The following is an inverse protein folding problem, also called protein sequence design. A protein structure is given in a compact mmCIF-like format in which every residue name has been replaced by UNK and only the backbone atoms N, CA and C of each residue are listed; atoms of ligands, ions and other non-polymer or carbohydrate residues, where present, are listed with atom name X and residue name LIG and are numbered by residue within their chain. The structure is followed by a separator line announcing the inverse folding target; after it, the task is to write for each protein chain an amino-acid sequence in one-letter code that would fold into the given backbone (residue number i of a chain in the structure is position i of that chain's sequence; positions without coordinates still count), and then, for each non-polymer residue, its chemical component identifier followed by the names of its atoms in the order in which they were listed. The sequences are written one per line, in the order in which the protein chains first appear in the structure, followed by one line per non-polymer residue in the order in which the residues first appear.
data_IF_911276546065
#
_entry.id   IF_911276546065
#
_cell.length_a   1.000
_cell.length_b   1.000
_cell.length_c   1.000
_cell.angle_alpha   90.00
_cell.angle_beta   90.00
_cell.angle_gamma   90.00
#
_symmetry.space_group_name_H-M   'P 1'
#
loop_
_entity.id
_entity.type
_entity.pdbx_description
1 polymer ?
#
# COMPACT_ATOMS: atom_id res chain seq x y z
N UNK A 1 -7.48 -18.87 24.48
CA UNK A 1 -7.87 -17.95 26.50
C UNK A 1 -9.25 -17.82 25.66
N UNK A 2 -9.51 -17.65 27.29
CA UNK A 2 -10.95 -16.81 27.58
C UNK A 2 -11.23 -15.24 26.87
N UNK A 3 -12.20 -15.07 26.44
CA UNK A 3 -12.46 -13.77 26.18
C UNK A 3 -12.85 -12.66 26.95
N UNK A 4 -12.57 -11.69 27.11
CA UNK A 4 -12.98 -10.19 27.84
C UNK A 4 -13.40 -9.51 27.32
N UNK A 5 -14.82 -9.27 27.68
CA UNK A 5 -16.36 -8.73 27.50
C UNK A 5 -16.17 -6.64 28.11
N UNK A 6 -15.74 -5.77 27.18
CA UNK A 6 -16.26 -4.76 27.53
C UNK A 6 -17.99 -4.34 27.19
N UNK A 7 -18.34 -3.55 27.64
CA UNK A 7 -19.80 -2.88 27.35
C UNK A 7 -20.22 -1.41 27.41
N UNK A 8 -21.14 -0.74 26.35
CA UNK A 8 -21.36 0.48 26.15
C UNK A 8 -20.54 1.43 26.53
N UNK A 9 -20.56 2.61 27.49
CA UNK A 9 -19.67 3.28 27.44
C UNK A 9 -18.09 3.19 27.72
N UNK A 10 -17.80 2.14 28.85
CA UNK A 10 -16.46 1.95 28.98
C UNK A 10 -16.15 1.29 27.61
N UNK A 11 -16.35 0.16 26.85
CA UNK A 11 -15.80 -0.21 25.57
C UNK A 11 -15.61 0.93 24.65
N UNK A 12 -16.84 2.02 24.71
CA UNK A 12 -16.46 2.92 23.53
C UNK A 12 -15.35 4.43 24.06
N UNK A 13 -15.34 4.54 25.34
CA UNK A 13 -14.43 4.93 25.76
C UNK A 13 -13.13 4.67 25.33
N UNK A 14 -12.90 3.38 25.70
CA UNK A 14 -11.65 2.46 25.14
C UNK A 14 -11.24 2.54 23.83
N UNK A 15 -12.05 2.60 23.01
CA UNK A 15 -11.98 2.55 21.46
C UNK A 15 -11.47 4.14 21.05
N UNK A 16 -12.21 5.10 21.63
CA UNK A 16 -12.18 6.30 21.42
C UNK A 16 -10.65 6.94 21.93
N UNK A 17 -10.05 6.60 23.10
CA UNK A 17 -8.62 6.60 23.44
C UNK A 17 -7.75 6.22 22.32
N UNK A 18 -7.66 4.96 22.15
CA UNK A 18 -7.19 4.22 20.50
C UNK A 18 -6.87 4.98 19.14
N UNK A 19 -8.45 5.60 18.61
CA UNK A 19 -8.32 6.25 17.61
C UNK A 19 -7.75 7.50 17.95
N UNK A 20 -7.55 8.16 19.65
CA UNK A 20 -7.19 9.50 19.15
C UNK A 20 -5.45 9.36 18.99
N UNK A 21 -4.91 8.35 20.43
CA UNK A 21 -3.74 7.66 20.30
C UNK A 21 -3.50 8.46 18.80
N UNK A 22 -3.80 6.85 17.77
CA UNK A 22 -3.22 6.98 16.43
C UNK A 22 -3.55 8.17 15.99
N UNK A 23 -4.85 9.12 15.57
CA UNK A 23 -5.00 10.16 14.99
C UNK A 23 -3.50 11.71 15.09
N UNK A 24 -3.38 11.78 16.05
CA UNK A 24 -2.89 12.34 16.95
C UNK A 24 -1.49 12.33 16.43
N UNK A 25 -0.98 11.15 16.10
CA UNK A 25 0.34 11.10 15.56
C UNK A 25 0.85 10.83 14.46
N UNK A 26 -0.41 10.57 13.55
CA UNK A 26 -0.92 10.37 12.34
C UNK A 26 -1.00 11.98 11.83
N UNK A 27 -2.07 12.89 12.43
CA UNK A 27 -2.51 14.60 12.31
C UNK A 27 -1.14 14.98 12.02
N UNK A 28 0.37 14.81 12.68
CA UNK A 28 0.85 15.81 12.92
C UNK A 28 1.96 15.98 11.80
N UNK A 29 1.82 15.15 10.74
CA UNK A 29 2.80 14.81 9.89
C UNK A 29 1.58 15.50 8.47
N UNK A 30 0.74 16.45 8.92
CA UNK A 30 -0.67 17.06 7.76
C UNK A 30 -0.16 17.95 7.23
N UNK A 31 -0.01 17.95 5.49
CA UNK A 31 0.20 19.13 4.98
C UNK A 31 1.81 19.94 4.78
N UNK A 32 1.87 20.89 4.42
CA UNK A 32 3.31 21.81 3.95
C UNK A 32 4.36 21.94 5.41
N UNK A 33 3.12 21.70 6.66
CA UNK A 33 4.08 21.88 7.74
C UNK A 33 4.65 20.92 8.86
N UNK A 34 3.63 19.85 8.10
CA UNK A 34 3.97 18.88 9.10
C UNK A 34 5.22 18.26 9.55
N UNK A 35 5.08 18.02 10.75
CA UNK A 35 5.86 17.78 11.51
C UNK A 35 6.73 15.97 11.08
N UNK A 36 8.08 15.94 11.59
CA UNK A 36 8.65 14.78 11.27
C UNK A 36 7.90 13.48 12.65
N UNK A 37 7.99 12.49 12.03
CA UNK A 37 7.79 11.76 13.13
C UNK A 37 8.74 11.04 13.15
N UNK A 38 9.37 10.08 14.60
CA UNK A 38 10.36 9.52 14.76
C UNK A 38 10.44 7.96 15.00
N UNK A 39 10.46 7.07 14.45
CA UNK A 39 10.30 5.69 14.64
C UNK A 39 11.33 4.93 15.15
N UNK A 40 11.18 4.06 15.81
CA UNK A 40 12.54 3.32 16.21
C UNK A 40 12.68 1.99 15.56
N UNK A 41 13.84 1.53 15.56
CA UNK A 41 14.52 0.47 14.74
C UNK A 41 15.18 -0.43 15.91
N UNK A 42 14.40 -1.96 15.67
CA UNK A 42 15.43 -2.75 16.43
C UNK A 42 17.19 -2.61 15.56
N UNK A 43 17.29 -2.29 15.04
CA UNK A 43 18.72 -2.18 14.27
C UNK A 43 19.00 -1.49 13.27
N UNK A 44 19.88 -0.45 13.71
CA UNK A 44 20.24 0.83 12.57
C UNK A 44 19.69 2.38 13.37
N UNK A 45 19.75 2.93 12.44
CA UNK A 45 19.55 4.33 12.72
C UNK A 45 17.87 4.52 12.71
N UNK A 46 17.17 5.31 13.99
CA UNK A 46 15.85 5.62 13.33
C UNK A 46 15.31 5.64 12.19
N UNK A 47 13.81 5.42 11.61
CA UNK A 47 12.70 6.18 10.73
C UNK A 47 12.69 7.47 10.93
N UNK A 48 13.04 8.43 10.00
CA UNK A 48 12.17 10.03 10.25
C UNK A 48 11.64 9.75 8.81
N UNK A 49 10.34 10.17 9.15
CA UNK A 49 9.42 10.24 8.39
C UNK A 49 7.84 11.18 8.36
N UNK A 50 7.67 11.77 7.43
CA UNK A 50 6.57 12.38 7.10
C UNK A 50 5.04 11.84 6.59
N UNK A 51 5.37 10.50 6.33
CA UNK A 51 4.02 9.94 5.68
C UNK A 51 3.70 9.25 6.76
N UNK A 52 2.27 9.84 6.73
CA UNK A 52 1.32 8.91 7.60
C UNK A 52 0.67 7.41 7.36
N UNK A 53 1.00 6.64 6.30
CA UNK A 53 0.55 5.49 6.20
C UNK A 53 1.64 5.27 6.84
N UNK A 54 3.14 4.74 6.69
CA UNK A 54 4.18 4.58 7.62
C UNK A 54 3.57 5.13 9.03
N UNK A 55 3.76 5.96 9.45
CA UNK A 55 3.20 6.28 11.02
C UNK A 55 2.11 5.45 11.49
N UNK A 56 1.28 5.59 11.03
CA UNK A 56 -0.09 4.52 10.88
C UNK A 56 0.34 3.21 11.29
N UNK A 57 1.22 2.34 10.64
CA UNK A 57 1.27 1.27 10.64
C UNK A 57 2.35 0.44 11.57
N UNK A 58 2.91 1.62 12.34
CA UNK A 58 3.83 1.05 13.44
C UNK A 58 3.51 1.36 14.81
N UNK A 59 1.94 1.98 14.68
CA UNK A 59 1.14 2.16 15.69
C UNK A 59 0.26 0.79 16.18
N UNK A 60 0.97 0.13 17.55
CA UNK A 60 0.12 -1.01 18.19
C UNK A 60 0.33 -0.64 19.76
N UNK A 61 -0.90 -0.54 19.97
CA UNK A 61 -1.09 -0.03 21.56
C UNK A 61 -1.36 -1.52 22.27
N UNK A 62 -0.74 -1.59 24.09
CA UNK A 62 -0.51 -2.22 24.63
C UNK A 62 -1.96 -2.94 25.41
N UNK A 63 -2.88 -1.87 25.12
CA UNK A 63 -4.49 -2.58 25.79
C UNK A 63 -4.80 -2.45 24.65
N UNK A 64 -5.90 -4.07 24.91
CA UNK A 64 -6.14 -4.53 23.43
C UNK A 64 -7.40 -3.68 22.82
N UNK A 65 -8.22 -3.27 23.77
CA UNK A 65 -9.62 -2.22 23.53
C UNK A 65 -9.10 -1.04 22.90
N UNK A 66 -8.40 -0.36 23.45
CA UNK A 66 -7.15 1.09 22.42
C UNK A 66 -6.67 0.58 21.23
N UNK A 67 -6.09 -0.50 21.49
CA UNK A 67 -5.39 -0.94 19.93
C UNK A 67 -6.41 -1.76 19.02
N UNK A 68 -7.42 -2.15 19.41
CA UNK A 68 -8.85 -2.69 18.47
C UNK A 68 -9.33 -1.00 17.85
N UNK A 69 -9.23 -0.12 18.36
CA UNK A 69 -9.89 1.52 18.43
C UNK A 69 -9.07 1.73 16.93
N UNK A 70 -7.42 1.85 17.51
CA UNK A 70 -6.28 2.15 16.43
C UNK A 70 -6.37 1.43 15.47
N UNK A 71 -6.44 0.14 15.37
CA UNK A 71 -6.28 -0.64 14.05
C UNK A 71 -8.03 -0.48 13.16
N UNK A 72 -8.90 -0.38 13.94
CA UNK A 72 -9.97 0.73 13.06
C UNK A 72 -9.55 1.71 11.96
N UNK A 73 -8.99 2.40 12.60
CA UNK A 73 -8.41 3.99 12.00
C UNK A 73 -7.06 3.44 11.16
N UNK A 74 -6.30 2.36 11.10
CA UNK A 74 -5.38 2.27 10.35
C UNK A 74 -6.10 1.67 9.39
N UNK A 75 -7.12 0.89 9.24
CA UNK A 75 -7.63 -0.55 7.73
C UNK A 75 -8.49 1.00 6.89
N UNK A 76 -9.19 2.17 7.86
CA UNK A 76 -9.46 3.62 7.38
C UNK A 76 -8.50 4.44 6.20
N UNK A 77 -7.25 4.12 6.94
CA UNK A 77 -6.02 4.41 5.92
C UNK A 77 -5.16 3.95 4.83
N UNK A 78 -5.12 2.81 5.27
CA UNK A 78 -5.11 1.74 4.69
C UNK A 78 -5.59 1.69 3.44
N UNK A 79 -7.08 1.23 3.13
CA UNK A 79 -7.92 1.38 2.21
C UNK A 79 -7.94 2.26 1.14
N UNK A 80 -7.58 4.19 2.37
CA UNK A 80 -7.76 5.21 1.40
C UNK A 80 -6.26 5.14 1.02
N UNK A 81 -5.14 4.54 0.76
CA UNK A 81 -3.83 4.22 0.78
C UNK A 81 -4.23 3.85 -1.07
N UNK A 82 -4.60 2.30 -0.65
CA UNK A 82 -5.12 1.35 -1.86
C UNK A 82 -5.38 1.41 -2.80
N UNK A 83 -6.32 2.58 -2.92
CA UNK A 83 -7.79 2.68 -3.90
C UNK A 83 -6.74 4.54 -4.60
N UNK A 84 -6.17 5.58 -3.64
CA UNK A 84 -6.36 6.54 -3.99
C UNK A 84 -4.89 7.25 -4.36
N UNK A 85 -3.91 6.45 -3.71
CA UNK A 85 -2.50 6.48 -3.95
C UNK A 85 -2.05 7.56 -2.18
N UNK A 86 -2.99 8.46 -2.02
CA UNK A 86 -2.75 9.81 -1.43
C UNK A 86 -3.40 9.55 -0.30
N UNK A 87 -3.85 10.55 0.83
CA UNK A 87 -5.33 11.22 1.38
C UNK A 87 -5.47 10.64 2.48
N UNK A 88 -4.20 9.56 3.46
CA UNK A 88 -4.55 8.38 4.24
C UNK A 88 -4.15 9.57 5.06
N UNK A 89 -3.43 10.82 6.03
CA UNK A 89 -3.24 11.58 6.73
C UNK A 89 -5.38 12.07 7.38
N UNK A 90 -5.90 12.98 6.03
CA UNK A 90 -6.87 13.98 5.79
C UNK A 90 -7.85 12.06 6.05
N UNK A 91 -8.19 11.46 6.15
CA UNK A 91 -8.76 10.49 6.38
C UNK A 91 -9.08 10.20 7.41
N UNK A 92 -7.63 9.76 8.11
CA UNK A 92 -7.58 9.51 9.37
C UNK A 92 -8.06 11.02 10.33
N UNK A 93 -7.85 11.76 10.11
CA UNK A 93 -7.95 13.40 10.64
C UNK A 93 -10.07 13.64 10.65
N UNK A 94 -10.70 13.13 9.63
CA UNK A 94 -11.81 12.91 9.08
C UNK A 94 -12.60 12.09 9.96
N UNK A 95 -12.13 10.65 10.24
CA UNK A 95 -12.51 9.69 11.04
C UNK A 95 -12.27 9.47 12.41
N UNK A 96 -11.56 10.32 12.71
CA UNK A 96 -11.27 11.07 14.31
C UNK A 96 -12.34 12.00 14.78
N UNK A 97 -12.59 12.99 13.76
CA UNK A 97 -13.88 13.68 14.11
C UNK A 97 -15.04 13.61 13.92
N UNK A 98 -15.17 12.47 12.69
CA UNK A 98 -16.94 12.05 13.00
C UNK A 98 -17.08 10.67 13.93
N UNK A 99 -15.62 9.94 14.57
CA UNK A 99 -16.09 9.05 15.05
C UNK A 99 -16.38 9.80 17.29
N UNK A 100 -15.44 10.69 17.58
CA UNK A 100 -15.70 11.76 18.23
C UNK A 100 -16.93 12.52 18.55
N UNK A 101 -17.52 12.95 17.78
CA UNK A 101 -18.76 13.83 17.54
C UNK A 101 -19.68 12.55 17.76
N UNK A 102 -19.92 11.73 16.92
CA UNK A 102 -20.40 10.75 16.98
C UNK A 102 -20.84 10.15 18.45
N UNK A 103 -19.43 10.06 19.16
CA UNK A 103 -19.52 9.39 20.21
C UNK A 103 -20.76 10.18 21.43
N UNK A 104 -20.55 11.45 20.95
CA UNK A 104 -20.35 12.42 22.09
C UNK A 104 -22.09 12.64 22.18
N UNK A 105 -23.07 12.17 20.94
CA UNK A 105 -23.80 12.64 20.47
C UNK A 105 -24.72 11.27 21.03
N UNK A 106 -24.22 10.10 20.64
CA UNK A 106 -24.90 9.05 21.79
C UNK A 106 -25.00 8.88 23.03
N UNK A 107 -23.65 9.38 23.84
CA UNK A 107 -23.54 9.54 25.17
C UNK A 107 -24.39 10.38 25.54
N UNK A 108 -25.43 11.44 24.76
CA UNK A 108 -26.48 12.27 24.87
C UNK A 108 -27.59 11.49 24.63
N UNK A 109 -27.60 10.43 24.09
CA UNK A 109 -28.78 9.40 23.99
C UNK A 109 -29.47 9.47 22.27
N UNK A 110 -28.92 10.37 21.75
CA UNK A 110 -29.24 10.30 20.36
C UNK A 110 -28.72 8.80 19.95
N UNK A 111 -29.50 8.16 18.85
CA UNK A 111 -29.93 7.02 18.27
C UNK A 111 -28.74 6.64 17.21
N UNK A 112 -28.07 5.52 17.91
CA UNK A 112 -26.76 5.75 16.97
C UNK A 112 -26.91 5.47 15.16
N UNK A 113 -27.93 4.38 15.16
CA UNK A 113 -27.78 3.92 13.32
C UNK A 113 -28.95 4.79 12.85
N UNK A 114 -29.87 6.16 13.88
CA UNK A 114 -30.02 7.43 13.04
C UNK A 114 -28.88 8.42 12.68
N UNK A 115 -27.73 8.25 13.56
CA UNK A 115 -26.54 9.25 13.31
C UNK A 115 -25.65 8.60 11.82
N UNK A 116 -25.79 7.33 11.81
CA UNK A 116 -24.98 6.85 10.95
C UNK A 116 -25.60 7.26 9.50
N UNK A 117 -27.14 7.13 9.46
CA UNK A 117 -27.57 7.18 8.49
C UNK A 117 -27.78 8.76 7.90
N UNK A 118 -27.96 9.48 8.94
CA UNK A 118 -26.92 10.94 9.06
C UNK A 118 -25.96 11.50 7.85
N UNK A 119 -24.82 10.30 8.33
CA UNK A 119 -23.58 10.64 7.88
C UNK A 119 -23.28 10.19 6.61
N UNK A 120 -23.99 8.76 6.55
CA UNK A 120 -23.86 8.27 5.26
C UNK A 120 -24.85 8.93 4.35
N UNK A 121 -25.58 9.67 4.39
CA UNK A 121 -26.58 10.99 3.74
C UNK A 121 -25.85 12.21 3.36
N UNK A 122 -24.99 12.55 4.59
CA UNK A 122 -24.15 13.62 4.22
C UNK A 122 -23.18 13.57 3.12
N UNK A 123 -22.34 12.31 3.78
CA UNK A 123 -20.91 12.03 2.74
C UNK A 123 -21.49 11.65 1.15
N UNK A 124 -23.04 11.08 0.69
CA UNK A 124 -23.26 11.26 -0.76
C UNK A 124 -23.60 12.43 -1.13
N UNK A 125 -24.34 13.17 -0.38
CA UNK A 125 -24.26 14.71 -0.99
C UNK A 125 -23.09 15.64 -1.22
N UNK A 126 -22.42 15.55 -0.64
CA UNK A 126 -20.72 15.93 -0.44
C UNK A 126 -19.92 15.65 -1.50
N UNK A 127 -19.98 14.28 -1.56
CA UNK A 127 -19.41 13.68 -2.80
C UNK A 127 -19.77 14.17 -3.73
N UNK A 128 -20.89 14.19 -4.36
CA UNK A 128 -21.45 14.64 -5.51
C UNK A 128 -21.72 15.98 -6.19
N UNK A 129 -21.47 16.72 -4.22
CA UNK A 129 -21.17 17.97 -5.00
C UNK A 129 -19.63 18.60 -5.22
N UNK A 130 -18.32 17.53 -4.89
CA UNK A 130 -16.93 17.44 -5.15
C UNK A 130 -16.71 17.05 -6.55
N UNK A 131 -17.47 16.13 -7.41
CA UNK A 131 -17.62 15.74 -8.08
C UNK A 131 -17.67 16.96 -9.46
N UNK A 132 -18.92 18.30 -8.68
CA UNK A 132 -19.26 19.17 -9.80
C UNK A 132 -18.16 20.13 -9.85
N UNK A 133 -17.47 20.03 -8.33
CA UNK A 133 -17.13 21.20 -8.61
C UNK A 133 -14.85 20.97 -8.88
N UNK A 134 -14.98 19.18 -9.40
CA UNK A 134 -13.75 19.44 -9.80
C UNK A 134 -13.38 19.67 -11.61
N UNK A 135 -12.27 19.97 -11.51
CA UNK A 135 -11.57 20.75 -12.23
C UNK A 135 -10.32 19.08 -12.76
N UNK A 136 -11.00 18.02 -14.53
CA UNK A 136 -10.18 17.57 -14.82
C UNK A 136 -8.85 18.09 -15.42
N UNK A 137 -7.89 17.55 -14.75
CA UNK A 137 -5.96 17.48 -15.22
C UNK A 137 -6.06 17.82 -16.51
N UNK A 138 -6.15 18.35 -17.76
CA UNK A 138 -5.65 18.69 -18.89
C UNK A 138 -4.17 18.59 -19.63
N UNK A 139 -3.69 19.70 -18.65
CA UNK A 139 -2.19 20.20 -19.33
C UNK A 139 -1.12 19.58 -18.25
N UNK A 140 0.23 19.63 -19.28
CA UNK A 140 1.36 18.69 -18.56
C UNK A 140 2.09 19.80 -17.42
N UNK A 141 1.41 20.89 -17.33
CA UNK A 141 1.69 21.98 -16.05
C UNK A 141 0.21 22.00 -15.05
N UNK A 142 -0.67 21.74 -15.24
CA UNK A 142 -1.61 21.09 -13.99
C UNK A 142 -0.85 19.82 -13.47
N UNK A 143 -0.59 18.13 -14.34
CA UNK A 143 -0.01 17.74 -13.80
C UNK A 143 1.08 17.45 -13.25
N UNK A 144 2.35 18.42 -13.55
CA UNK A 144 3.35 19.17 -12.37
C UNK A 144 2.73 19.65 -11.57
N UNK A 145 1.81 20.41 -11.31
CA UNK A 145 1.51 20.99 -10.17
C UNK A 145 0.89 20.14 -9.36
N UNK A 146 0.08 19.38 -9.50
CA UNK A 146 -0.45 18.48 -8.60
C UNK A 146 0.41 17.32 -7.96
N UNK A 147 1.50 16.87 -9.16
CA UNK A 147 2.74 15.97 -8.70
C UNK A 147 3.32 16.96 -7.72
N UNK A 148 3.71 18.07 -7.86
CA UNK A 148 5.20 18.77 -7.24
C UNK A 148 3.98 19.01 -5.47
N UNK A 149 2.93 19.18 -5.13
CA UNK A 149 1.92 19.22 -4.22
C UNK A 149 1.94 17.54 -3.23
N UNK A 150 1.83 16.77 -4.52
CA UNK A 150 1.77 15.51 -4.15
C UNK A 150 3.43 15.15 -2.91
N UNK A 151 4.33 15.73 -3.78
CA UNK A 151 6.00 14.98 -3.65
C UNK A 151 6.30 16.47 -2.12
N UNK A 152 5.59 16.54 -1.61
CA UNK A 152 5.70 17.28 -0.38
C UNK A 152 6.06 19.38 -1.08
N UNK A 153 5.95 19.67 -2.16
CA UNK A 153 6.26 20.65 -2.62
C UNK A 153 7.66 20.57 -3.48
N UNK A 154 8.30 19.47 -3.98
CA UNK A 154 9.23 19.52 -4.69
C UNK A 154 8.96 19.08 -6.34
N UNK A 155 9.35 20.32 -6.85
CA UNK A 155 9.19 20.79 -8.03
C UNK A 155 10.21 20.34 -9.38
N UNK A 156 11.08 19.42 -8.78
CA UNK A 156 11.83 18.62 -9.36
C UNK A 156 11.32 17.17 -9.84
N UNK A 157 10.54 16.74 -8.47
CA UNK A 157 10.08 15.84 -9.06
C UNK A 157 9.02 15.96 -9.39
N UNK A 158 8.05 16.57 -9.60
CA UNK A 158 6.75 17.07 -9.99
C UNK A 158 6.82 17.55 -11.45
N UNK A 159 8.34 18.07 -11.88
CA UNK A 159 8.42 18.07 -13.45
C UNK A 159 9.13 16.57 -14.20
N UNK A 160 9.72 16.05 -13.29
CA UNK A 160 9.85 14.55 -14.11
C UNK A 160 8.76 13.76 -13.94
N UNK A 161 7.81 13.09 -13.12
CA UNK A 161 6.57 13.08 -13.83
C UNK A 161 5.77 13.35 -14.53
N UNK A 162 5.86 14.94 -14.66
CA UNK A 162 4.74 15.28 -15.71
C UNK A 162 5.54 14.64 -17.26
N UNK A 163 6.64 14.93 -17.39
CA UNK A 163 7.42 14.71 -18.32
C UNK A 163 7.96 12.90 -18.95
N UNK A 164 7.44 12.07 -17.59
CA UNK A 164 7.44 10.61 -17.68
C UNK A 164 6.35 10.69 -18.31
N UNK A 165 5.19 10.87 -17.86
CA UNK A 165 3.54 10.86 -17.96
C UNK A 165 2.95 11.19 -19.84
N UNK A 166 3.97 11.98 -20.38
CA UNK A 166 3.73 12.73 -21.63
C UNK A 166 4.67 11.82 -22.62
N UNK A 167 5.70 11.44 -22.30
CA UNK A 167 6.38 10.17 -23.36
C UNK A 167 5.65 9.16 -22.99
N UNK A 168 5.06 8.75 -22.03
CA UNK A 168 4.40 7.09 -22.06
C UNK A 168 2.91 6.97 -22.12
N UNK A 169 2.67 8.33 -22.10
CA UNK A 169 1.29 8.47 -22.34
C UNK A 169 0.13 8.36 -20.53
N UNK A 170 -0.59 9.45 -20.84
CA UNK A 170 -1.65 9.05 -19.41
C UNK A 170 -2.14 7.30 -18.71
N UNK A 171 -2.14 7.05 -19.67
CA UNK A 171 -1.96 5.42 -19.23
C UNK A 171 -0.84 4.28 -19.27
N UNK A 172 -0.58 4.96 -19.22
CA UNK A 172 1.59 4.29 -19.72
C UNK A 172 1.96 3.85 -18.07
N UNK A 173 2.70 2.95 -18.49
CA UNK A 173 3.73 2.43 -17.14
C UNK A 173 4.33 3.20 -16.45
N UNK A 174 4.36 3.72 -15.51
CA UNK A 174 5.88 4.34 -14.97
C UNK A 174 6.50 3.58 -13.47
N UNK A 175 7.38 3.81 -13.67
CA UNK A 175 8.14 2.78 -12.46
C UNK A 175 9.27 3.36 -11.85
N UNK A 176 9.64 3.28 -10.84
CA UNK A 176 10.62 3.79 -9.93
C UNK A 176 11.63 3.02 -9.26
N UNK A 177 12.64 3.10 -9.61
CA UNK A 177 14.07 2.62 -9.23
C UNK A 177 15.39 2.76 -8.46
N UNK A 178 15.79 2.68 -7.62
CA UNK A 178 17.29 3.47 -6.90
C UNK A 178 18.51 3.33 -7.74
N UNK A 179 18.66 4.38 -7.85
CA UNK A 179 20.01 4.86 -8.79
C UNK A 179 21.15 4.72 -7.86
N UNK A 180 22.24 4.36 -7.76
CA UNK A 180 23.75 4.57 -7.38
C UNK A 180 24.54 5.73 -7.67
N UNK A 181 23.29 6.70 -8.96
CA UNK A 181 24.04 7.84 -8.74
C UNK A 181 23.40 9.19 -8.04
N UNK A 182 23.98 10.12 -7.75
CA UNK A 182 23.12 11.21 -7.18
C UNK A 182 22.17 12.07 -8.12
N UNK A 183 22.52 11.59 -9.48
CA UNK A 183 21.28 12.28 -10.40
C UNK A 183 20.17 11.44 -10.45
N UNK A 184 18.33 12.28 -10.95
CA UNK A 184 17.27 11.70 -10.89
C UNK A 184 16.97 11.37 -12.40
N UNK A 185 17.17 10.29 -13.12
CA UNK A 185 16.95 10.36 -14.66
C UNK A 185 15.93 9.89 -14.90
N UNK A 186 15.02 10.20 -16.46
CA UNK A 186 14.13 9.38 -16.57
C UNK A 186 14.27 9.17 -18.17
N UNK A 187 14.65 7.91 -17.98
CA UNK A 187 14.75 6.56 -19.02
C UNK A 187 13.18 5.86 -19.64
N UNK A 188 12.92 5.94 -20.89
CA UNK A 188 11.42 5.23 -21.49
C UNK A 188 12.60 4.32 -22.04
N UNK A 189 11.79 2.93 -21.72
CA UNK A 189 12.27 1.54 -21.70
C UNK A 189 11.08 0.62 -22.86
N UNK A 190 11.44 -0.09 -23.26
CA UNK A 190 10.26 -1.05 -23.66
C UNK A 190 9.57 -1.84 -22.87
N UNK A 191 8.50 -1.98 -22.59
CA UNK A 191 8.32 -3.22 -21.47
C UNK A 191 6.81 -3.03 -21.17
N UNK A 192 6.03 -3.63 -20.60
CA UNK A 192 4.59 -4.24 -20.30
C UNK A 192 4.84 -4.90 -18.87
N UNK A 193 3.15 -4.35 -18.46
CA UNK A 193 2.12 -4.79 -17.16
C UNK A 193 1.33 -5.39 -17.88
N UNK A 194 0.97 -6.35 -16.87
CA UNK A 194 -0.46 -7.23 -16.38
C UNK A 194 -0.68 -7.83 -15.43
N UNK A 195 -1.93 -7.20 -15.50
CA UNK A 195 -3.03 -8.00 -14.04
C UNK A 195 -3.01 -8.97 -13.93
N UNK A 196 -1.62 -9.75 -13.22
CA UNK A 196 -1.22 -10.95 -12.83
C UNK A 196 -0.16 -10.83 -11.63
N UNK A 197 -0.84 -10.92 -10.49
CA UNK A 197 0.20 -10.89 -8.97
C UNK A 197 1.15 -12.26 -8.77
N UNK A 198 1.62 -12.26 -7.93
CA UNK A 198 2.61 -13.26 -7.35
C UNK A 198 1.85 -14.73 -6.61
N UNK A 199 1.45 -15.76 -7.15
CA UNK A 199 1.19 -17.18 -7.09
C UNK A 199 1.21 -17.53 -5.42
N UNK A 200 2.05 -16.85 -5.08
CA UNK A 200 2.58 -16.91 -3.32
C UNK A 200 3.51 -16.06 -2.77
N UNK A 201 3.28 -15.42 -1.55
CA UNK A 201 3.19 -14.28 -0.77
C UNK A 201 4.94 -14.64 -0.42
N UNK A 202 5.23 -15.84 -0.69
CA UNK A 202 6.72 -16.68 -0.47
C UNK A 202 7.80 -16.12 -1.26
N UNK A 203 7.46 -15.51 -2.42
CA UNK A 203 8.08 -15.12 -3.24
C UNK A 203 8.65 -13.58 -2.96
N UNK A 204 8.12 -12.88 -2.18
CA UNK A 204 8.11 -11.49 -1.73
C UNK A 204 9.63 -11.49 -1.28
N UNK A 205 10.41 -10.27 -2.44
CA UNK A 205 11.86 -9.79 -1.85
C UNK A 205 12.20 -8.86 -1.10
N UNK A 206 10.95 -7.70 -1.58
CA UNK A 206 11.17 -6.74 -0.46
C UNK A 206 9.53 -6.87 0.25
N UNK A 207 10.15 -7.00 1.42
CA UNK A 207 8.70 -7.22 2.66
C UNK A 207 8.23 -5.66 2.54
N UNK A 208 9.20 -4.48 2.76
CA UNK A 208 8.14 -3.49 3.53
C UNK A 208 7.09 -2.87 2.11
N UNK A 209 7.58 -3.19 0.93
CA UNK A 209 6.81 -2.99 -0.32
C UNK A 209 5.91 -3.76 -0.20
N UNK A 210 6.03 -5.25 -0.38
CA UNK A 210 5.95 -6.66 -0.33
C UNK A 210 5.92 -6.27 -2.16
N UNK A 211 7.08 -6.52 -2.36
CA UNK A 211 7.20 -6.73 -3.73
C UNK A 211 8.56 -7.68 -4.34
N UNK A 212 8.14 -8.20 -5.36
CA UNK A 212 9.18 -9.05 -5.39
C UNK A 212 9.64 -8.41 -6.82
N UNK A 213 10.81 -8.70 -6.68
CA UNK A 213 12.13 -7.81 -7.79
C UNK A 213 12.91 -8.52 -7.94
N UNK A 214 13.25 -8.65 -9.14
CA UNK A 214 14.00 -9.90 -9.96
C UNK A 214 14.98 -8.96 -10.86
N UNK A 215 16.38 -9.16 -10.75
CA UNK A 215 17.57 -8.45 -11.32
C UNK A 215 17.54 -9.25 -12.56
N UNK A 216 18.11 -9.04 -13.72
CA UNK A 216 18.64 -10.05 -15.19
C UNK A 216 17.69 -11.32 -14.92
N UNK A 217 16.79 -11.41 -14.59
CA UNK A 217 16.22 -12.45 -15.00
C UNK A 217 15.73 -13.41 -15.76
N UNK A 218 15.60 -14.23 -16.12
CA UNK A 218 15.35 -15.73 -17.37
C UNK A 218 13.72 -15.47 -16.88
N UNK A 219 13.14 -15.26 -18.29
CA UNK A 219 11.74 -15.33 -18.31
C UNK A 219 11.50 -16.82 -18.84
N UNK A 220 10.45 -17.73 -18.32
CA UNK A 220 9.53 -18.47 -18.86
C UNK A 220 8.45 -18.63 -19.09
N UNK A 221 7.95 -18.61 -20.39
CA UNK A 221 6.68 -18.62 -20.84
C UNK A 221 6.24 -20.12 -21.11
N UNK A 222 5.06 -20.54 -20.41
CA UNK A 222 4.28 -21.46 -20.92
C UNK A 222 2.86 -21.80 -20.68
N UNK A 223 2.32 -22.27 -21.88
CA UNK A 223 1.07 -22.54 -22.24
C UNK A 223 -0.10 -22.88 -21.17
N UNK A 224 0.81 -23.95 -20.48
CA UNK A 224 -0.06 -25.06 -20.20
C UNK A 224 0.13 -24.96 -18.47
N UNK A 225 -0.69 -25.52 -17.54
CA UNK A 225 -0.73 -25.78 -16.38
C UNK A 225 0.65 -26.21 -16.23
N UNK A 226 1.20 -26.07 -14.69
CA UNK A 226 2.67 -26.68 -14.48
C UNK A 226 1.47 -27.18 -12.99
N UNK A 227 1.50 -28.68 -12.72
CA UNK A 227 1.35 -29.39 -11.56
C UNK A 227 2.32 -30.14 -10.94
N UNK A 228 3.35 -30.47 -12.25
CA UNK A 228 4.55 -31.66 -11.73
C UNK A 228 6.02 -31.14 -11.98
N UNK A 229 6.69 -31.36 -10.92
CA UNK A 229 7.81 -30.40 -11.08
C UNK A 229 8.70 -31.10 -11.74
N UNK A 230 8.50 -32.69 -12.21
CA UNK A 230 9.53 -33.37 -13.18
C UNK A 230 9.64 -32.50 -14.41
N UNK A 231 8.83 -32.54 -15.00
CA UNK A 231 9.03 -31.93 -16.66
C UNK A 231 10.21 -30.23 -16.28
N UNK A 232 10.09 -29.92 -15.56
CA UNK A 232 10.45 -28.54 -15.30
C UNK A 232 11.93 -28.81 -14.79
N UNK A 233 12.35 -29.97 -14.26
CA UNK A 233 13.58 -30.26 -13.89
C UNK A 233 14.83 -29.87 -14.34
N UNK A 234 15.20 -30.28 -15.72
CA UNK A 234 16.38 -30.29 -16.52
C UNK A 234 16.25 -28.41 -16.81
N UNK A 235 15.02 -27.80 -16.70
CA UNK A 235 15.32 -26.42 -17.01
C UNK A 235 15.83 -25.94 -15.57
N UNK A 236 15.07 -26.31 -14.43
CA UNK A 236 15.68 -25.39 -13.47
C UNK A 236 17.18 -25.73 -13.20
N UNK A 237 17.61 -26.88 -13.33
CA UNK A 237 19.06 -27.22 -12.91
C UNK A 237 19.94 -26.41 -13.85
N UNK A 238 19.41 -26.05 -15.01
CA UNK A 238 20.37 -25.29 -15.87
C UNK A 238 20.35 -23.48 -15.13
N UNK A 239 19.07 -22.91 -14.33
CA UNK A 239 19.19 -21.53 -14.03
C UNK A 239 19.76 -21.71 -12.97
N UNK A 240 19.40 -22.98 -11.78
CA UNK A 240 20.32 -22.89 -10.71
C UNK A 240 21.83 -22.86 -11.01
N UNK A 241 22.39 -23.14 -12.59
CA UNK A 241 23.81 -23.39 -12.63
C UNK A 241 24.52 -21.59 -13.47
N UNK A 242 23.21 -21.21 -14.04
CA UNK A 242 23.64 -19.63 -14.63
C UNK A 242 23.43 -18.50 -12.99
N UNK A 243 23.22 -19.10 -12.30
CA UNK A 243 22.85 -18.05 -11.02
C UNK A 243 21.97 -16.98 -11.06
N UNK A 244 21.33 -16.81 -12.25
CA UNK A 244 20.26 -15.71 -12.27
C UNK A 244 18.56 -16.44 -12.06
N UNK A 245 18.15 -15.15 -11.47
CA UNK A 245 16.65 -15.74 -11.31
C UNK A 245 16.35 -15.53 -11.99
N UNK A 246 14.58 -16.26 -12.10
CA UNK A 246 13.69 -16.96 -12.50
C UNK A 246 11.91 -16.55 -12.30
N UNK A 247 11.88 -16.06 -13.79
CA UNK A 247 10.06 -15.58 -13.87
C UNK A 247 9.19 -16.55 -14.55
N UNK A 248 8.39 -17.55 -14.10
CA UNK A 248 8.20 -18.66 -14.63
C UNK A 248 6.41 -17.61 -14.98
N UNK A 249 6.13 -17.50 -15.90
CA UNK A 249 4.23 -17.30 -15.98
C UNK A 249 4.00 -18.06 -16.93
N UNK A 250 2.83 -18.83 -16.45
CA UNK A 250 2.17 -20.09 -17.33
C UNK A 250 0.76 -19.75 -16.95
N UNK A 251 0.14 -20.85 -17.29
CA UNK A 251 -1.77 -20.94 -16.95
C UNK A 251 -1.96 -21.21 -15.89
N UNK A 252 -1.25 -21.34 -15.37
CA UNK A 252 -1.39 -22.13 -13.90
C UNK A 252 -0.09 -22.80 -13.30
N UNK A 253 0.12 -22.17 -11.87
CA UNK A 253 1.02 -22.92 -11.36
C UNK A 253 0.39 -23.46 -9.94
N UNK A 254 0.28 -24.93 -9.63
CA UNK A 254 -0.50 -25.24 -8.89
C UNK A 254 0.38 -26.79 -8.34
N UNK A 255 -0.46 -27.06 -7.25
CA UNK A 255 0.09 -28.50 -6.49
C UNK A 255 1.52 -28.75 -5.96
N UNK A 256 2.29 -29.39 -6.51
CA UNK A 256 3.32 -30.05 -6.25
C UNK A 256 4.38 -29.27 -6.60
N UNK A 257 4.32 -28.88 -7.58
CA UNK A 257 5.14 -27.16 -8.85
C UNK A 257 5.35 -26.37 -7.71
N UNK A 258 4.32 -25.45 -7.23
CA UNK A 258 4.30 -24.39 -6.65
C UNK A 258 4.74 -24.69 -5.15
N UNK A 259 4.71 -26.11 -4.62
CA UNK A 259 5.45 -26.03 -2.43
C UNK A 259 6.49 -25.88 -2.97
N UNK A 260 7.18 -27.09 -4.53
CA UNK A 260 8.52 -27.13 -4.51
C UNK A 260 9.19 -25.69 -4.98
N UNK A 261 8.72 -24.74 -5.56
CA UNK A 261 9.27 -23.71 -6.15
C UNK A 261 8.91 -22.85 -5.11
N UNK A 262 8.56 -22.86 -3.81
CA UNK A 262 8.54 -21.72 -2.80
C UNK A 262 9.72 -22.36 -1.91
N UNK A 263 9.38 -23.84 -1.50
CA UNK A 263 10.37 -24.40 -0.60
C UNK A 263 12.00 -24.28 -1.26
N UNK A 264 12.28 -24.29 -2.33
CA UNK A 264 13.73 -23.86 -3.09
C UNK A 264 14.12 -22.04 -2.76
N UNK A 265 12.70 -21.34 -2.93
CA UNK A 265 13.39 -20.19 -2.95
C UNK A 265 13.88 -19.78 -1.48
N UNK A 266 13.02 -19.92 -0.59
CA UNK A 266 12.90 -19.97 1.50
C UNK A 266 14.60 -20.20 1.52
N UNK A 267 15.03 -21.66 0.72
CA UNK A 267 16.20 -22.03 0.79
C UNK A 267 17.43 -21.63 0.20
N UNK A 268 16.87 -20.48 -0.68
CA UNK A 268 17.98 -19.77 -1.36
C UNK A 268 18.71 -20.24 -2.52
N UNK A 269 18.38 -21.52 -2.72
CA UNK A 269 18.86 -22.42 -4.02
C UNK A 269 18.12 -22.08 -5.25
N UNK A 270 17.04 -21.48 -5.55
CA UNK A 270 16.60 -20.98 -6.49
C UNK A 270 15.90 -19.50 -6.38
N UNK A 271 16.30 -18.56 -7.11
CA UNK A 271 15.76 -17.29 -7.14
C UNK A 271 14.38 -17.38 -8.45
N UNK A 272 13.37 -17.90 -7.68
CA UNK A 272 12.56 -17.84 -9.02
C UNK A 272 10.73 -17.03 -8.18
N UNK A 273 9.94 -16.35 -9.07
CA UNK A 273 8.55 -16.35 -8.76
C UNK A 273 8.09 -17.05 -9.88
N UNK A 274 6.52 -17.12 -9.60
CA UNK A 274 5.58 -17.51 -10.19
C UNK A 274 4.46 -16.77 -10.37
N UNK A 275 3.87 -16.16 -11.70
CA UNK A 275 2.67 -15.88 -11.89
C UNK A 275 1.67 -15.85 -13.07
N UNK A 276 0.08 -16.13 -12.95
CA UNK A 276 -0.71 -16.52 -14.02
C UNK A 276 -0.02 -15.67 -15.30
N UNK A 277 -0.39 -16.49 -16.36
CA UNK A 277 -0.39 -16.04 -18.00
C UNK A 277 -1.27 -14.83 -17.53
N UNK A 278 -1.45 -13.65 -18.37
CA UNK A 278 -2.48 -12.43 -18.90
C UNK A 278 -3.29 -13.02 -20.29
N UNK A 279 -4.45 -13.44 -19.83
CA UNK A 279 -5.77 -13.71 -20.49
C UNK A 279 -5.49 -15.20 -20.58
#
# INVERSE_FOLDING_TARGET
MPKQLKFDEEARSALLRGVNIMAEAVKATLGPKGRNVVIDKKFGSPTITKDGVTVAKEIELKDPYEDMGAQMLKEVASKTSDIAGDGTTTATVLAQAIFREGLKNVTAGANPMGLKRGIEAAVEAVSDELKKLSKSTKDKKEIAQVATIASNNDKTIGNLIAEAMEKVGKDGVITVEESKSADTVLDVVEGMQFDRGYLSPYFVTDAERMEVVLEDALVLIHEKKVSVMKDMLPLLEQVARSGKPLLIIAEEVEGEALATLVVNKLRGTLHTAAVKAPG
#
